data_IF_132731061828
#
_entry.id   IF_132731061828
#
_cell.length_a   1.000
_cell.length_b   1.000
_cell.length_c   1.000
_cell.angle_alpha   90.00
_cell.angle_beta   90.00
_cell.angle_gamma   90.00
#
_symmetry.space_group_name_H-M   'P 1'
#
loop_
_entity.id
_entity.type
_entity.pdbx_description
1 polymer ?
#
# COMPACT_ATOMS: atom_id res chain seq x y z
N UNK A 1 -8.55 -2.65 -17.34
CA UNK A 1 -8.36 -3.32 -15.56
C UNK A 1 -9.89 -3.72 -15.87
N UNK A 2 -10.03 -5.12 -16.00
CA UNK A 2 -10.61 -6.38 -15.77
C UNK A 2 -11.80 -6.16 -14.40
N UNK A 3 -13.60 -6.00 -14.43
CA UNK A 3 -14.02 -6.26 -13.39
C UNK A 3 -14.22 -7.94 -13.30
N UNK A 4 -13.94 -8.62 -12.12
CA UNK A 4 -14.72 -9.97 -12.15
C UNK A 4 -14.79 -10.55 -10.14
N UNK A 5 -14.86 -11.79 -9.69
CA UNK A 5 -14.54 -12.32 -8.41
C UNK A 5 -13.61 -12.40 -7.98
N UNK A 6 -13.01 -12.22 -7.08
CA UNK A 6 -11.99 -12.68 -6.05
C UNK A 6 -11.80 -13.24 -5.17
N UNK A 7 -11.18 -14.41 -4.78
CA UNK A 7 -11.57 -14.82 -3.32
C UNK A 7 -10.46 -14.95 -2.77
N UNK A 8 -10.63 -14.34 -1.15
CA UNK A 8 -10.04 -14.39 -0.04
C UNK A 8 -10.41 -15.84 1.00
N UNK A 9 -9.77 -17.06 1.32
CA UNK A 9 -10.19 -17.85 2.22
C UNK A 9 -9.56 -17.10 3.20
N UNK A 10 -11.12 -17.76 4.22
CA UNK A 10 -11.06 -17.68 5.66
C UNK A 10 -11.22 -18.56 6.21
N UNK A 11 -9.62 -18.99 6.88
CA UNK A 11 -9.66 -20.34 8.05
C UNK A 11 -9.72 -19.57 9.64
N UNK A 12 -9.42 -20.53 10.45
CA UNK A 12 -9.57 -19.90 11.76
C UNK A 12 -10.91 -19.66 11.85
N UNK A 13 -10.80 -18.90 13.27
CA UNK A 13 -12.19 -17.97 13.91
C UNK A 13 -11.74 -16.96 13.59
N UNK A 14 -12.74 -15.92 13.07
CA UNK A 14 -12.22 -14.39 12.93
C UNK A 14 -12.98 -13.53 14.10
N UNK A 15 -12.72 -12.72 14.55
CA UNK A 15 -13.51 -11.73 15.29
C UNK A 15 -14.00 -10.43 14.74
N UNK A 16 -15.01 -9.80 14.77
CA UNK A 16 -15.49 -8.56 14.45
C UNK A 16 -14.03 -7.72 13.89
N UNK A 17 -13.08 -7.50 14.72
CA UNK A 17 -11.87 -6.86 15.07
C UNK A 17 -11.00 -6.91 13.74
N UNK A 18 -11.09 -8.29 12.92
CA UNK A 18 -10.41 -9.14 12.24
C UNK A 18 -10.88 -8.73 10.91
N UNK A 19 -12.47 -8.40 10.33
CA UNK A 19 -13.13 -7.57 9.71
C UNK A 19 -12.97 -6.76 9.87
N UNK A 20 -12.88 -5.94 10.72
CA UNK A 20 -13.10 -4.82 10.07
C UNK A 20 -11.57 -4.14 9.86
N UNK A 21 -10.59 -4.45 10.25
CA UNK A 21 -9.10 -4.45 9.86
C UNK A 21 -8.80 -5.15 8.59
N UNK A 22 -9.42 -6.28 7.66
CA UNK A 22 -9.00 -6.61 6.48
C UNK A 22 -9.92 -5.88 5.77
N UNK A 23 -10.90 -5.55 6.04
CA UNK A 23 -12.34 -4.81 5.20
C UNK A 23 -11.36 -2.87 5.08
N UNK A 24 -11.25 -2.59 6.11
CA UNK A 24 -10.17 -0.81 6.36
C UNK A 24 -9.27 -1.21 5.30
N UNK A 25 -7.78 -2.50 5.61
CA UNK A 25 -6.82 -1.70 4.71
C UNK A 25 -6.76 -2.36 3.14
N UNK A 26 -7.82 -3.76 3.23
CA UNK A 26 -7.98 -3.92 1.73
C UNK A 26 -8.52 -2.70 1.09
N UNK A 27 -9.68 -1.94 1.12
CA UNK A 27 -9.58 -1.08 0.31
C UNK A 27 -8.75 0.16 -0.06
N UNK A 28 -8.34 0.15 1.55
CA UNK A 28 -6.61 1.44 1.32
C UNK A 28 -5.81 0.79 0.25
N UNK A 29 -5.82 -0.13 0.34
CA UNK A 29 -4.50 -0.67 -0.45
C UNK A 29 -4.65 -0.96 -1.83
N UNK A 30 -6.36 -1.16 -2.33
CA UNK A 30 -7.03 -0.97 -3.48
C UNK A 30 -7.11 0.05 -4.17
N UNK A 31 -7.22 1.04 -3.61
CA UNK A 31 -7.55 2.64 -3.62
C UNK A 31 -6.02 3.00 -4.06
N UNK A 32 -4.78 2.52 -3.43
CA UNK A 32 -3.68 2.63 -3.57
C UNK A 32 -3.76 1.92 -5.96
N UNK A 33 -3.35 1.11 -5.28
CA UNK A 33 -2.74 0.28 -6.18
C UNK A 33 -4.40 0.46 -7.88
N UNK A 34 -5.21 1.05 -7.54
CA UNK A 34 -6.21 1.50 -8.53
C UNK A 34 -5.70 2.61 -9.08
N UNK A 35 -5.31 3.39 -8.58
CA UNK A 35 -4.83 4.65 -9.02
C UNK A 35 -3.52 4.70 -9.38
N UNK A 36 -2.56 3.84 -9.06
CA UNK A 36 -1.19 3.43 -10.26
C UNK A 36 -1.72 2.85 -11.28
N UNK A 37 -2.51 1.92 -11.56
CA UNK A 37 -2.42 1.55 -12.43
C UNK A 37 -3.43 2.71 -13.50
N UNK A 38 -4.33 4.03 -12.91
CA UNK A 38 -4.87 4.57 -13.67
C UNK A 38 -3.92 5.69 -14.42
N UNK A 39 -2.60 6.01 -13.21
CA UNK A 39 -1.75 7.00 -13.98
C UNK A 39 -0.97 5.96 -15.28
N UNK A 40 -0.87 4.56 -15.12
CA UNK A 40 0.13 3.64 -16.61
C UNK A 40 -0.99 3.42 -17.22
N UNK A 41 -2.19 3.89 -17.41
CA UNK A 41 -3.21 3.30 -18.48
C UNK A 41 -3.04 4.91 -19.07
N UNK A 42 -3.48 5.82 -18.43
CA UNK A 42 -4.49 7.21 -18.63
C UNK A 42 -3.34 8.36 -18.95
N UNK A 43 -2.27 7.95 -18.33
CA UNK A 43 -1.32 9.18 -18.12
C UNK A 43 -1.46 10.74 -17.01
N UNK A 44 -2.77 10.32 -16.02
CA UNK A 44 -3.45 10.56 -15.68
C UNK A 44 -2.23 11.82 -14.16
N UNK A 45 -2.96 12.63 -14.31
CA UNK A 45 -2.92 14.32 -13.50
C UNK A 45 -2.80 13.71 -11.99
N UNK A 46 -2.33 13.00 -11.47
CA UNK A 46 -2.76 12.45 -9.62
C UNK A 46 -1.46 12.89 -9.76
N UNK A 47 -1.52 13.89 -8.65
CA UNK A 47 -0.47 15.23 -8.12
C UNK A 47 -0.34 14.84 -6.83
N UNK A 48 0.22 14.05 -6.32
CA UNK A 48 0.47 14.17 -4.91
C UNK A 48 1.17 14.84 -3.96
N UNK A 49 2.79 14.97 -4.73
CA UNK A 49 3.79 16.32 -4.50
C UNK A 49 3.23 17.09 -3.81
N UNK A 50 2.12 18.36 -4.15
CA UNK A 50 1.86 19.20 -3.65
C UNK A 50 0.85 19.07 -2.06
N UNK A 51 0.73 18.06 -1.67
CA UNK A 51 -0.08 17.62 -0.79
C UNK A 51 0.88 17.98 0.69
N UNK A 52 0.86 18.57 1.67
CA UNK A 52 1.66 19.25 2.76
C UNK A 52 2.59 18.15 2.96
N UNK A 53 2.31 16.58 3.32
CA UNK A 53 3.05 15.47 3.58
C UNK A 53 3.80 15.70 5.14
N UNK A 54 2.70 16.10 6.03
CA UNK A 54 3.26 16.67 6.94
C UNK A 54 3.31 15.77 8.42
N UNK A 55 2.91 14.37 7.97
CA UNK A 55 2.90 13.67 8.50
C UNK A 55 1.51 12.21 8.56
N UNK A 56 1.07 12.13 9.69
CA UNK A 56 -0.26 11.35 9.99
C UNK A 56 -0.92 11.46 8.68
N UNK A 57 -1.77 13.14 9.21
CA UNK A 57 -2.78 13.43 8.64
C UNK A 57 -2.91 13.46 7.08
N UNK A 58 -1.77 13.66 6.27
CA UNK A 58 -1.67 14.13 5.17
C UNK A 58 -1.65 12.32 4.46
N UNK A 59 -1.02 11.38 5.43
CA UNK A 59 -0.82 10.15 4.69
C UNK A 59 -2.40 9.31 5.02
N UNK A 60 -3.24 9.56 5.60
CA UNK A 60 -4.82 9.85 5.75
C UNK A 60 -5.68 9.94 4.58
N UNK A 61 -5.18 11.19 4.26
CA UNK A 61 -5.59 12.01 2.99
C UNK A 61 -5.38 11.53 1.56
N UNK A 62 -4.14 11.12 1.70
CA UNK A 62 -3.66 10.24 0.35
C UNK A 62 -4.49 9.09 0.30
N UNK A 63 -4.23 8.47 1.30
CA UNK A 63 -4.91 7.04 0.94
C UNK A 63 -6.32 7.23 0.30
N UNK A 64 -7.10 8.20 1.06
CA UNK A 64 -9.08 8.40 0.75
C UNK A 64 -8.93 8.98 -0.13
N UNK A 65 -8.02 10.10 -0.95
CA UNK A 65 -8.16 10.90 -2.45
C UNK A 65 -7.72 9.36 -3.65
N UNK A 66 -6.96 8.75 -3.11
CA UNK A 66 -6.72 7.38 -4.17
C UNK A 66 -8.09 6.51 -4.37
N UNK A 67 -8.84 6.48 -3.16
CA UNK A 67 -10.16 5.51 -3.18
C UNK A 67 -10.96 6.56 -4.11
N UNK A 68 -11.36 7.61 -3.74
CA UNK A 68 -11.71 8.53 -4.22
C UNK A 68 -11.85 9.01 -5.78
N UNK A 69 -10.53 7.97 -6.49
CA UNK A 69 -10.80 8.34 -7.51
C UNK A 69 -11.18 6.97 -8.34
N UNK A 70 -11.92 6.34 -7.58
CA UNK A 70 -12.07 4.91 -8.18
C UNK A 70 -13.75 4.91 -8.57
N UNK A 71 -14.15 4.85 -9.77
CA UNK A 71 -15.47 4.67 -10.14
C UNK A 71 -16.52 3.63 -9.41
N UNK A 72 -17.74 4.47 -8.25
CA UNK A 72 -18.30 3.31 -7.75
C UNK A 72 -18.21 2.15 -8.52
N UNK A 73 -18.42 1.93 -9.35
CA UNK A 73 -18.84 0.12 -10.23
C UNK A 73 -17.70 -0.26 -9.71
N UNK A 74 -16.40 -0.06 -9.85
CA UNK A 74 -14.88 -0.21 -9.51
C UNK A 74 -14.49 -0.60 -8.17
N UNK A 75 -15.05 -0.30 -7.46
CA UNK A 75 -14.67 -0.09 -6.23
C UNK A 75 -15.10 -1.81 -5.36
N UNK A 76 -14.45 -2.24 -4.84
CA UNK A 76 -14.59 -3.35 -4.21
C UNK A 76 -15.71 -3.90 -3.85
N UNK A 77 -16.71 -4.92 -3.84
CA UNK A 77 -17.55 -5.19 -2.69
C UNK A 77 -17.56 -6.34 -2.33
N UNK A 78 -18.31 -6.96 -1.57
CA UNK A 78 -18.60 -7.90 -1.05
C UNK A 78 -19.55 -9.32 -2.14
N UNK A 79 -18.97 -9.74 -2.63
CA UNK A 79 -19.98 -10.15 -3.42
C UNK A 79 -20.89 -11.64 -2.41
N UNK A 80 -20.57 -12.21 -2.08
CA UNK A 80 -20.66 -13.33 -0.92
C UNK A 80 -19.41 -13.73 0.16
N UNK A 81 -20.20 -14.08 1.19
CA UNK A 81 -19.39 -14.38 2.59
C UNK A 81 -20.08 -15.61 2.56
N UNK A 82 -19.47 -17.10 2.43
CA UNK A 82 -19.56 -18.53 3.45
C UNK A 82 -18.50 -18.37 4.47
N UNK A 83 -19.14 -18.06 5.64
CA UNK A 83 -17.93 -18.27 6.73
C UNK A 83 -18.59 -19.96 7.64
N UNK A 84 -17.36 -20.51 7.61
CA UNK A 84 -17.51 -22.19 8.64
C UNK A 84 -16.01 -22.18 8.20
N UNK A 85 -14.94 -22.51 8.78
CA UNK A 85 -13.57 -22.94 8.61
C UNK A 85 -14.00 -24.28 7.92
N UNK A 86 -13.36 -24.53 6.60
CA UNK A 86 -12.85 -23.31 5.35
C UNK A 86 -13.82 -22.72 5.12
N UNK A 87 -13.54 -21.67 5.24
CA UNK A 87 -14.81 -20.15 4.52
C UNK A 87 -13.81 -19.78 3.37
N UNK A 88 -15.01 -19.12 2.95
CA UNK A 88 -14.07 -18.30 1.69
C UNK A 88 -15.72 -16.51 1.67
N UNK A 89 -14.64 -15.72 1.03
CA UNK A 89 -15.18 -14.11 0.98
C UNK A 89 -15.02 -13.95 -0.72
N UNK A 90 -16.05 -13.58 -1.32
CA UNK A 90 -15.90 -13.72 -2.99
C UNK A 90 -15.92 -12.02 -2.71
N UNK A 91 -14.89 -10.81 -3.22
CA UNK A 91 -15.21 -10.00 -3.58
C UNK A 91 -15.49 -9.58 -5.25
N UNK A 92 -16.43 -8.79 -5.50
CA UNK A 92 -15.88 -7.87 -6.88
C UNK A 92 -15.72 -6.89 -6.98
N UNK A 93 -14.59 -6.89 -7.58
CA UNK A 93 -12.98 -6.35 -7.60
C UNK A 93 -12.44 -5.95 -9.05
N UNK A 94 -11.75 -5.15 -9.49
CA UNK A 94 -10.89 -5.32 -11.13
C UNK A 94 -9.63 -6.42 -10.04
N UNK A 95 -9.84 -7.19 -11.17
CA UNK A 95 -8.67 -8.44 -11.06
C UNK A 95 -7.28 -8.25 -11.03
N UNK A 96 -7.09 -7.88 -11.59
CA UNK A 96 -5.25 -6.95 -11.60
C UNK A 96 -5.01 -6.13 -10.07
N UNK A 97 -6.04 -5.42 -10.03
CA UNK A 97 -5.41 -4.85 -8.73
C UNK A 97 -5.69 -5.07 -7.55
N UNK A 98 -6.72 -6.66 -7.43
CA UNK A 98 -6.48 -7.82 -6.25
C UNK A 98 -5.43 -8.53 -6.53
N UNK A 99 -5.07 -9.00 -7.97
CA UNK A 99 -3.18 -9.42 -7.98
C UNK A 99 -2.28 -8.71 -7.45
N UNK A 100 -2.49 -7.37 -7.48
CA UNK A 100 -1.27 -6.48 -6.94
C UNK A 100 -1.45 -6.48 -5.49
N UNK A 101 -2.73 -6.63 -4.67
CA UNK A 101 -2.46 -6.97 -3.45
C UNK A 101 -2.10 -7.96 -2.96
N UNK A 102 -2.62 -9.23 -3.83
CA UNK A 102 -2.12 -10.49 -3.08
C UNK A 102 -0.81 -10.58 -3.73
N UNK A 103 0.05 -10.23 -4.41
CA UNK A 103 1.92 -10.35 -4.40
C UNK A 103 2.26 -9.08 -3.40
N UNK A 104 1.74 -7.73 -2.94
CA UNK A 104 2.17 -7.03 -2.06
C UNK A 104 2.02 -7.97 -0.71
N UNK A 105 1.15 -8.72 -0.32
CA UNK A 105 0.76 -9.71 1.05
C UNK A 105 1.68 -10.72 0.81
N UNK A 106 1.90 -11.41 0.03
CA UNK A 106 2.44 -12.70 -0.12
C UNK A 106 4.24 -12.49 -0.01
N UNK A 107 4.77 -11.38 -0.55
CA UNK A 107 5.88 -10.62 -0.30
C UNK A 107 6.11 -10.33 0.92
N UNK A 108 5.14 -9.40 1.99
CA UNK A 108 5.51 -9.13 3.38
C UNK A 108 5.55 -10.13 3.93
N UNK A 109 4.95 -11.45 3.76
CA UNK A 109 5.00 -13.18 4.34
C UNK A 109 6.21 -13.51 4.21
N UNK A 110 6.53 -13.51 3.05
CA UNK A 110 7.93 -14.06 2.79
C UNK A 110 9.25 -13.72 3.16
N UNK A 111 9.13 -12.96 3.30
CA UNK A 111 10.33 -11.35 4.17
C UNK A 111 9.34 -11.19 5.50
N UNK A 112 8.79 -11.39 6.45
CA UNK A 112 8.78 -10.69 7.41
C UNK A 112 9.35 -10.08 8.14
N UNK A 113 10.30 -10.60 8.64
CA UNK A 113 11.58 -10.36 9.48
C UNK A 113 12.28 -9.29 8.93
N UNK A 114 12.73 -9.29 7.39
CA UNK A 114 13.63 -8.40 6.93
C UNK A 114 13.12 -7.24 6.34
N UNK A 115 11.63 -7.57 5.97
CA UNK A 115 11.00 -6.31 6.00
C UNK A 115 10.54 -5.17 6.95
N UNK A 116 10.03 -5.89 8.31
CA UNK A 116 9.83 -5.31 9.11
C UNK A 116 10.86 -4.64 9.77
N UNK A 117 12.07 -5.24 9.95
CA UNK A 117 13.03 -4.56 10.34
C UNK A 117 13.84 -3.64 9.27
N UNK A 118 13.95 -3.84 8.08
CA UNK A 118 14.27 -2.49 6.61
C UNK A 118 12.97 -1.44 7.35
N UNK A 119 12.01 -1.24 7.72
CA UNK A 119 10.89 -0.46 7.82
C UNK A 119 11.17 0.29 9.19
N UNK A 120 11.43 -0.61 10.18
CA UNK A 120 11.74 0.08 11.40
C UNK A 120 12.82 0.83 11.04
N UNK A 121 14.29 0.70 10.86
CA UNK A 121 15.29 1.36 10.72
C UNK A 121 15.02 2.64 10.30
N UNK A 122 14.48 2.57 8.51
CA UNK A 122 14.09 3.46 7.48
C UNK A 122 13.35 4.31 8.31
N UNK A 123 12.06 4.00 9.43
CA UNK A 123 11.27 5.43 10.27
C UNK A 123 12.16 5.62 11.26
N UNK A 124 12.65 4.75 11.73
CA UNK A 124 13.68 5.45 12.90
C UNK A 124 14.20 6.73 12.58
N UNK A 125 15.12 6.30 11.71
CA UNK A 125 16.42 7.19 11.13
C UNK A 125 15.54 8.62 10.06
N UNK A 126 14.02 8.33 9.58
CA UNK A 126 13.11 9.49 8.99
C UNK A 126 12.75 9.98 10.48
N UNK A 127 12.48 9.42 11.49
CA UNK A 127 12.40 10.59 12.26
C UNK A 127 13.30 11.24 13.29
N UNK A 128 14.26 10.65 13.58
CA UNK A 128 15.72 11.32 14.29
C UNK A 128 16.42 12.78 13.22
N UNK A 129 16.08 12.26 11.73
CA UNK A 129 16.33 13.45 10.66
C UNK A 129 14.99 14.63 10.58
N UNK A 130 14.37 14.43 11.76
CA UNK A 130 13.11 15.56 11.43
C UNK A 130 12.30 15.67 9.90
N UNK A 131 12.48 14.45 9.02
CA UNK A 131 11.74 14.87 7.47
C UNK A 131 10.43 14.48 7.85
N UNK A 132 9.81 14.85 8.56
CA UNK A 132 8.41 14.50 8.28
C UNK A 132 7.79 15.32 7.57
N UNK A 133 8.07 16.84 8.08
CA UNK A 133 7.70 17.91 7.61
C UNK A 133 8.29 18.20 5.83
N UNK A 134 9.67 17.43 5.92
CA UNK A 134 10.54 18.13 4.41
C UNK A 134 9.92 17.24 3.28
N UNK A 135 10.38 18.28 2.30
CA UNK A 135 10.51 17.59 0.83
C UNK A 135 12.20 17.64 0.49
N UNK A 136 12.14 16.79 -0.67
CA UNK A 136 13.52 16.34 -1.07
C UNK A 136 14.57 17.10 -1.04
N UNK A 137 14.10 18.54 -1.92
CA UNK A 137 14.40 19.58 -2.11
C UNK A 137 14.51 20.58 -0.67
N UNK A 138 14.11 20.16 0.81
CA UNK A 138 14.23 20.81 1.79
C UNK A 138 15.36 20.08 2.51
N UNK A 139 16.08 19.43 2.13
CA UNK A 139 16.89 18.17 2.80
C UNK A 139 18.50 19.16 2.61
N UNK A 140 18.92 19.72 3.70
CA UNK A 140 20.12 20.62 3.67
C UNK A 140 21.48 19.71 3.32
N UNK A 141 21.56 18.29 3.60
CA UNK A 141 22.95 17.65 2.99
C UNK A 141 22.73 16.21 2.43
N UNK A 142 23.52 15.60 1.38
CA UNK A 142 23.93 14.97 0.75
C UNK A 142 23.97 13.41 1.57
N UNK A 143 24.23 13.29 2.59
CA UNK A 143 23.61 11.96 3.59
C UNK A 143 22.31 11.64 3.82
N UNK A 144 21.32 12.92 4.13
CA UNK A 144 20.23 12.50 4.51
C UNK A 144 19.51 12.49 2.99
N UNK A 145 20.18 13.03 1.96
CA UNK A 145 19.36 12.74 0.46
C UNK A 145 19.72 11.20 0.08
N UNK A 146 21.13 10.49 0.57
CA UNK A 146 21.36 9.66 0.13
C UNK A 146 20.40 8.15 0.66
N UNK A 147 20.43 8.79 2.26
CA UNK A 147 19.76 7.65 2.92
C UNK A 147 17.98 7.81 2.62
N UNK A 148 17.47 8.82 2.13
CA UNK A 148 16.26 8.99 1.67
C UNK A 148 16.09 7.63 -0.13
N UNK A 149 16.99 7.98 -1.39
CA UNK A 149 17.47 7.31 -1.75
C UNK A 149 17.53 6.03 -2.36
N UNK A 150 18.65 5.03 -0.88
CA UNK A 150 18.28 4.19 -0.49
C UNK A 150 16.95 3.70 0.02
N UNK A 151 17.05 3.94 0.68
CA UNK A 151 15.36 3.69 1.56
C UNK A 151 14.35 3.63 0.61
N UNK A 152 14.57 4.35 -0.28
CA UNK A 152 13.19 4.39 -1.70
C UNK A 152 13.31 3.29 -2.16
N UNK A 153 14.80 2.88 -3.07
CA UNK A 153 15.26 1.16 -3.50
C UNK A 153 15.00 0.23 -2.61
N UNK A 154 15.16 0.38 -1.45
CA UNK A 154 15.60 -0.79 -0.72
C UNK A 154 13.88 -1.56 -0.09
N UNK A 155 13.12 -0.41 -0.33
CA UNK A 155 11.64 -0.48 0.14
C UNK A 155 11.02 -1.02 -1.22
N UNK A 156 11.56 -0.18 -2.51
CA UNK A 156 10.74 -1.10 -3.85
C UNK A 156 10.89 -2.33 -4.11
N UNK A 157 12.29 -3.12 -3.38
CA UNK A 157 12.63 -3.89 -3.44
C UNK A 157 12.24 -5.13 -2.77
N UNK A 158 11.88 -5.13 -1.31
CA UNK A 158 11.16 -5.58 -0.50
C UNK A 158 9.37 -5.44 -0.36
N UNK A 159 9.18 -4.24 -0.90
CA UNK A 159 7.84 -4.59 -1.27
C UNK A 159 7.22 -5.15 -2.61
N UNK A 160 8.31 -5.60 -3.16
CA UNK A 160 8.14 -6.15 -4.76
C UNK A 160 7.27 -5.88 -5.81
N UNK A 161 7.49 -4.65 -5.62
CA UNK A 161 6.80 -3.16 -6.61
C UNK A 161 7.28 -3.68 -7.86
N UNK A 162 6.64 -4.16 -9.00
CA UNK A 162 6.79 -3.99 -10.80
C UNK A 162 7.45 -2.70 -11.31
N UNK A 163 7.83 -2.58 -12.35
CA UNK A 163 8.65 -1.56 -12.89
C UNK A 163 7.47 -0.22 -13.17
N UNK A 164 6.33 -1.02 -13.72
CA UNK A 164 5.37 0.34 -13.28
C UNK A 164 4.75 0.51 -12.84
N UNK A 165 4.38 0.42 -11.45
CA UNK A 165 4.07 0.57 -10.53
C UNK A 165 5.01 1.79 -9.86
N UNK A 166 6.37 1.07 -9.53
CA UNK A 166 7.66 2.26 -9.27
C UNK A 166 7.57 3.48 -10.22
N UNK A 167 7.39 3.47 -11.67
CA UNK A 167 7.36 4.29 -12.12
C UNK A 167 5.88 5.06 -12.33
N UNK A 168 4.91 4.69 -11.98
CA UNK A 168 3.79 5.31 -11.40
C UNK A 168 3.74 6.39 -9.90
N UNK A 169 4.23 5.83 -8.99
CA UNK A 169 4.76 5.62 -7.98
C UNK A 169 5.51 7.50 -7.99
N UNK A 170 6.61 7.31 -8.68
CA UNK A 170 7.34 8.58 -8.91
C UNK A 170 6.87 9.62 -9.92
N UNK A 171 6.04 9.17 -10.92
CA UNK A 171 5.07 10.10 -11.74
C UNK A 171 4.30 10.89 -10.51
N UNK A 172 3.57 10.13 -9.30
CA UNK A 172 2.74 10.91 -8.38
C UNK A 172 2.99 11.21 -7.28
N UNK A 173 4.96 11.60 -7.21
CA UNK A 173 5.17 11.50 -6.41
C UNK A 173 6.04 13.17 -7.05
N UNK A 174 5.77 13.40 -8.46
CA UNK A 174 6.69 14.17 -8.96
C UNK A 174 8.21 14.05 -9.50
N UNK A 175 8.83 12.59 -8.85
CA UNK A 175 10.12 12.62 -8.94
C UNK A 175 10.79 13.04 -7.50
N UNK A 176 9.79 13.26 -6.22
CA UNK A 176 10.19 13.69 -4.66
C UNK A 176 10.33 12.44 -3.96
N UNK A 177 11.78 12.11 -4.06
CA UNK A 177 12.07 10.69 -3.57
C UNK A 177 11.78 10.68 -2.40
N UNK A 178 11.78 12.08 -1.21
CA UNK A 178 10.95 11.75 0.26
C UNK A 178 9.53 11.74 -0.07
N UNK A 179 8.75 12.28 -0.66
CA UNK A 179 7.31 12.20 -0.87
C UNK A 179 7.29 10.43 -0.97
N UNK A 180 7.98 10.13 -2.26
CA UNK A 180 7.55 8.66 -2.52
C UNK A 180 8.01 7.81 -1.09
N UNK A 181 9.16 8.13 -0.72
CA UNK A 181 9.50 7.49 0.71
C UNK A 181 8.06 7.24 1.75
N UNK A 182 7.85 8.22 2.02
CA UNK A 182 6.56 8.71 2.64
C UNK A 182 5.00 7.61 2.11
N UNK A 183 5.43 7.83 1.23
CA UNK A 183 4.07 6.35 0.63
C UNK A 183 4.55 5.02 0.46
N UNK A 184 5.62 4.53 0.54
CA UNK A 184 6.45 3.52 0.32
C UNK A 184 5.67 3.24 2.07
N UNK A 185 6.40 3.72 2.68
CA UNK A 185 6.48 3.27 4.53
C UNK A 185 4.57 3.30 4.83
N UNK A 186 3.84 4.04 3.93
CA UNK A 186 2.64 4.20 4.85
C UNK A 186 1.30 2.87 3.73
N UNK A 187 2.11 2.54 2.85
CA UNK A 187 1.45 1.27 2.30
C UNK A 187 2.11 0.52 3.32
N UNK A 188 3.28 -0.09 3.56
CA UNK A 188 3.95 -1.07 4.20
C UNK A 188 2.85 -1.22 5.76
N UNK A 189 2.62 -0.09 6.10
CA UNK A 189 1.95 -0.06 7.19
C UNK A 189 0.45 -0.66 7.76
N UNK A 190 -0.23 -0.28 5.93
CA UNK A 190 -1.48 -0.68 6.06
C UNK A 190 -1.49 -2.05 5.15
N UNK A 191 -0.70 -2.90 4.46
CA UNK A 191 -0.26 -4.17 4.23
C UNK A 191 -0.11 -4.93 5.24
N UNK A 192 0.73 -4.67 6.26
CA UNK A 192 1.00 -5.26 7.20
C UNK A 192 0.16 -6.08 8.36
N UNK A 193 -1.29 -5.67 8.44
CA UNK A 193 -2.28 -6.06 8.97
C UNK A 193 -2.42 -7.22 8.10
N UNK A 194 -3.39 -7.39 6.81
CA UNK A 194 -3.65 -8.07 5.92
C UNK A 194 -2.43 -9.62 6.03
N UNK A 195 -1.21 -9.12 5.67
CA UNK A 195 -0.24 -10.14 5.95
C UNK A 195 -0.04 -10.66 7.26
N UNK A 196 -0.30 -10.18 8.31
CA UNK A 196 -0.79 -10.23 9.83
C UNK A 196 -1.88 -11.42 9.56
N UNK A 197 -2.96 -11.53 9.14
CA UNK A 197 -3.70 -11.84 9.52
C UNK A 197 -3.60 -13.54 8.33
N UNK A 198 -2.66 -13.17 7.20
CA UNK A 198 -2.24 -14.35 6.79
C UNK A 198 -1.21 -15.23 6.94
N UNK A 199 -0.49 -14.60 8.18
CA UNK A 199 0.97 -15.54 8.79
C UNK A 199 -0.16 -16.25 9.96
N UNK A 200 -1.18 -15.66 10.96
CA UNK A 200 -2.53 -16.21 11.24
C UNK A 200 -2.76 -17.62 10.98
N UNK A 201 -2.83 -17.61 9.64
CA UNK A 201 -3.56 -18.82 9.06
C UNK A 201 -5.19 -17.96 8.65
N UNK A 202 -5.31 -16.86 8.96
CA UNK A 202 -6.70 -16.43 9.02
C UNK A 202 -7.27 -16.05 7.51
N UNK A 203 -6.55 -15.12 7.23
CA UNK A 203 -7.02 -14.91 5.83
C UNK A 203 -5.97 -15.67 4.43
N UNK A 204 -6.19 -15.68 3.28
CA UNK A 204 -5.45 -16.37 1.92
C UNK A 204 -6.17 -15.77 0.85
N UNK A 205 -5.06 -14.51 0.06
CA UNK A 205 -5.16 -13.87 -0.65
C UNK A 205 -4.69 -15.03 -1.79
#
# INVERSE_FOLDING_TARGET
>A
MEQGIVSIYLDEQWSLEDFSVFSKQYIQIYGFFYGLRLVEENNSTLEYERMPWLGGGSVVNFFSSMKNHIHPKALPNVHRIQYASPGVMELSAIIEVAGDIKELVVSICASLTSISTTYYVIHKQYISRQMAQKKMAQLDNEEDKNFVRDSVIELHEKLNLSPRQVMSLTKISKGDQLVELKMLMAMYRRAKPIADLQMENKARL
#
